data_IF_707568688950
#
_entry.id   IF_707568688950
#
_cell.length_a   1.000
_cell.length_b   1.000
_cell.length_c   1.000
_cell.angle_alpha   90.00
_cell.angle_beta   90.00
_cell.angle_gamma   90.00
#
_symmetry.space_group_name_H-M   'P 1'
#
loop_
_entity.id
_entity.type
_entity.pdbx_description
1 polymer ?
#
# COMPACT_ATOMS: atom_id res chain seq x y z
N UNK A 1 0.71 -5.72 4.87
CA UNK A 1 -0.48 -5.59 4.36
C UNK A 1 -1.31 -6.87 3.93
N UNK A 2 -2.40 -7.04 4.04
CA UNK A 2 -2.63 -8.54 3.16
C UNK A 2 -4.11 -8.04 2.24
N UNK A 3 -3.32 -8.33 1.20
CA UNK A 3 -4.98 -8.26 0.22
C UNK A 3 -5.36 -9.52 -0.37
N UNK A 4 -6.84 -9.23 -0.13
CA UNK A 4 -7.42 -10.57 -0.55
C UNK A 4 -8.62 -10.27 -2.05
N UNK A 5 -8.39 -11.26 -2.56
CA UNK A 5 -9.60 -11.12 -4.03
C UNK A 5 -10.32 -11.75 -3.39
N UNK A 6 -11.58 -11.05 -2.96
CA UNK A 6 -13.10 -11.40 -2.31
C UNK A 6 -13.65 -11.82 -3.48
N UNK A 7 -13.47 -11.52 -4.99
CA UNK A 7 -14.60 -11.63 -5.76
C UNK A 7 -14.75 -12.97 -6.40
N UNK A 8 -15.35 -12.85 -7.70
CA UNK A 8 -15.40 -13.97 -8.34
C UNK A 8 -14.31 -14.13 -9.69
N UNK A 9 -13.97 -13.12 -10.11
CA UNK A 9 -13.07 -13.12 -11.06
C UNK A 9 -11.63 -13.46 -10.74
N UNK A 10 -10.65 -13.23 -11.49
CA UNK A 10 -8.99 -13.22 -11.84
C UNK A 10 -8.69 -12.03 -11.29
N UNK A 11 -8.41 -11.13 -10.53
CA UNK A 11 -8.03 -9.91 -10.80
C UNK A 11 -5.99 -9.76 -10.91
N UNK A 12 -5.96 -8.85 -11.61
CA UNK A 12 -4.30 -8.13 -11.77
C UNK A 12 -4.07 -7.23 -10.96
N UNK A 13 -3.17 -7.65 -9.85
CA UNK A 13 -2.72 -6.72 -9.49
C UNK A 13 -1.34 -5.52 -9.82
N UNK A 14 -1.08 -5.30 -10.82
CA UNK A 14 -0.40 -4.32 -11.40
C UNK A 14 -0.66 -3.50 -10.90
N UNK A 15 -2.02 -3.11 -11.18
CA UNK A 15 -3.14 -1.64 -10.70
C UNK A 15 -3.17 -1.31 -9.40
N UNK A 16 -2.80 -1.98 -8.28
CA UNK A 16 -2.92 -1.77 -6.76
C UNK A 16 -1.84 -0.51 -6.57
N UNK A 17 -2.04 0.66 -6.31
CA UNK A 17 -1.18 1.33 -5.42
C UNK A 17 -1.56 1.63 -4.21
N UNK A 18 -0.09 1.95 -3.54
CA UNK A 18 -0.20 2.22 -1.95
C UNK A 18 0.45 3.50 -1.87
N UNK A 19 -0.25 4.57 -1.37
CA UNK A 19 0.90 5.32 -1.45
C UNK A 19 0.64 6.13 0.42
N UNK A 20 1.68 7.13 0.73
CA UNK A 20 1.91 7.37 2.19
C UNK A 20 2.70 8.97 1.86
N UNK A 21 1.29 9.53 2.58
CA UNK A 21 1.75 10.81 3.27
C UNK A 21 1.55 10.93 4.55
N UNK A 22 2.39 12.06 5.22
CA UNK A 22 2.48 12.20 6.40
C UNK A 22 2.82 14.02 7.14
N UNK A 23 2.83 13.96 8.25
CA UNK A 23 2.24 15.50 8.70
C UNK A 23 1.18 15.83 8.53
N UNK A 24 0.79 17.34 8.99
CA UNK A 24 -1.12 17.99 8.88
C UNK A 24 -1.02 18.26 7.64
N UNK A 25 -0.25 18.47 6.96
CA UNK A 25 0.57 19.19 5.36
C UNK A 25 -0.26 18.33 4.83
N UNK A 26 -0.03 16.39 4.50
CA UNK A 26 -0.13 15.60 3.46
C UNK A 26 0.75 15.49 3.25
N UNK A 27 2.35 15.49 3.42
CA UNK A 27 3.38 15.60 2.86
C UNK A 27 3.62 13.95 1.78
N UNK A 28 3.89 13.88 0.54
CA UNK A 28 3.73 12.01 -0.04
C UNK A 28 5.33 11.09 0.52
N UNK A 29 5.49 10.41 1.40
CA UNK A 29 6.41 9.38 1.37
C UNK A 29 7.55 9.03 0.60
N UNK A 30 8.46 8.65 0.20
CA UNK A 30 8.55 8.14 -0.85
C UNK A 30 8.85 6.21 -0.58
N UNK A 31 8.49 6.00 -1.71
CA UNK A 31 8.32 4.64 -1.59
C UNK A 31 9.41 3.75 -1.42
N UNK A 32 9.62 2.79 0.01
CA UNK A 32 11.15 2.13 -0.20
C UNK A 32 11.12 0.98 -0.81
N UNK A 33 12.00 0.96 -1.33
CA UNK A 33 12.65 0.03 -2.02
C UNK A 33 14.16 -1.02 -1.92
N UNK A 34 13.37 -1.85 -0.97
CA UNK A 34 15.13 -3.38 -0.34
C UNK A 34 14.36 -4.48 -0.37
N UNK A 35 14.88 -5.24 -2.02
CA UNK A 35 14.39 -6.58 -2.37
C UNK A 35 14.87 -7.20 -1.12
N UNK A 36 16.17 -7.22 -0.33
CA UNK A 36 17.19 -8.12 0.62
C UNK A 36 16.26 -8.22 1.99
N UNK A 37 15.78 -7.10 2.23
CA UNK A 37 14.50 -6.72 3.48
C UNK A 37 12.88 -7.38 2.70
N UNK A 38 13.06 -7.73 1.71
CA UNK A 38 11.64 -8.31 1.29
C UNK A 38 10.59 -6.65 1.02
N UNK A 39 11.42 -5.36 0.99
CA UNK A 39 10.66 -4.29 0.58
C UNK A 39 10.40 -4.38 -1.32
N UNK A 40 9.28 -4.89 -1.76
CA UNK A 40 9.38 -4.98 -3.24
C UNK A 40 8.51 -4.28 -3.65
N UNK A 41 7.86 -3.03 -2.67
CA UNK A 41 6.63 -2.39 -3.41
C UNK A 41 5.27 -2.96 -3.78
N UNK A 42 4.51 -2.41 -4.49
CA UNK A 42 3.12 -3.43 -4.80
C UNK A 42 3.19 -4.14 -5.83
N UNK A 43 2.28 -5.19 -5.41
CA UNK A 43 2.41 -6.94 -5.71
C UNK A 43 2.47 -7.06 -7.23
N UNK A 44 3.15 -7.49 -8.24
CA UNK A 44 3.18 -7.61 -9.90
C UNK A 44 2.90 -8.86 -9.91
N UNK A 45 1.25 -9.20 -9.98
CA UNK A 45 1.24 -10.97 -10.23
C UNK A 45 -0.57 -10.49 -10.42
N UNK A 46 -1.12 -12.08 -10.34
CA UNK A 46 -2.39 -12.44 -11.01
C UNK A 46 -3.21 -13.00 -9.91
N UNK A 47 -3.80 -12.40 -9.06
CA UNK A 47 -4.72 -13.03 -8.03
C UNK A 47 -6.06 -13.58 -8.30
N UNK A 48 -5.50 -15.17 -7.82
CA UNK A 48 -6.91 -15.68 -8.25
C UNK A 48 -8.24 -15.13 -7.31
N UNK A 49 -9.91 -15.44 -7.88
CA UNK A 49 -10.74 -15.53 -6.95
C UNK A 49 -10.68 -16.20 -5.48
N UNK A 50 -10.82 -15.56 -4.36
CA UNK A 50 -10.41 -16.62 -2.91
C UNK A 50 -9.34 -16.36 -2.44
N UNK A 51 -8.54 -16.07 -2.93
CA UNK A 51 -7.32 -16.41 -2.95
C UNK A 51 -6.74 -14.83 -2.16
N UNK A 52 -5.45 -15.33 -1.38
CA UNK A 52 -4.60 -13.72 -0.29
C UNK A 52 -3.21 -13.77 -0.88
N UNK A 53 -2.84 -12.72 -0.72
CA UNK A 53 -1.25 -12.45 -0.87
C UNK A 53 -1.09 -11.41 0.09
N UNK A 54 0.02 -11.84 1.04
CA UNK A 54 0.92 -10.49 1.42
C UNK A 54 2.35 -9.68 0.93
N UNK A 55 1.83 -8.52 1.29
CA UNK A 55 2.91 -7.86 0.57
C UNK A 55 3.14 -7.05 2.00
N UNK A 56 4.37 -7.02 1.70
CA UNK A 56 5.53 -6.36 2.85
C UNK A 56 5.74 -4.73 1.71
N UNK A 57 5.25 -3.47 2.52
CA UNK A 57 5.29 -2.02 1.86
C UNK A 57 6.12 -1.50 3.05
N UNK A 58 6.66 -0.22 2.51
CA UNK A 58 7.27 0.51 3.52
C UNK A 58 7.27 2.30 2.70
N UNK A 59 7.01 3.45 3.23
CA UNK A 59 7.49 4.61 2.82
C UNK A 59 8.34 5.25 3.97
N UNK A 60 9.36 6.15 2.89
CA UNK A 60 10.22 7.23 4.07
C UNK A 60 8.94 8.13 4.54
N UNK A 61 9.40 8.33 6.02
CA UNK A 61 8.61 9.44 6.89
C UNK A 61 10.26 9.83 7.81
N UNK A 62 10.08 11.46 7.99
CA UNK A 62 10.91 12.30 8.67
C UNK A 62 10.73 11.86 9.99
N UNK A 63 11.82 11.41 11.04
CA UNK A 63 11.77 11.20 12.29
C UNK A 63 10.75 12.02 13.07
N UNK A 64 10.67 13.56 12.77
CA UNK A 64 10.02 14.46 13.46
C UNK A 64 8.35 14.77 13.63
N UNK A 65 8.05 13.43 11.96
CA UNK A 65 6.71 13.55 11.89
C UNK A 65 6.01 12.32 12.41
N UNK A 66 4.76 12.67 13.22
CA UNK A 66 4.09 11.48 14.25
C UNK A 66 2.92 11.20 13.62
N UNK A 67 2.65 11.76 12.93
CA UNK A 67 1.27 11.08 11.89
C UNK A 67 1.15 10.99 10.39
N UNK A 68 0.84 9.91 9.61
CA UNK A 68 1.36 8.72 8.83
C UNK A 68 -0.66 8.68 8.17
N UNK A 69 -0.78 8.62 6.71
CA UNK A 69 -2.34 8.47 6.35
C UNK A 69 -1.10 7.65 5.25
N UNK A 70 -2.09 6.14 5.42
CA UNK A 70 -1.77 5.43 4.41
C UNK A 70 -2.80 5.45 3.11
N UNK A 71 -2.94 5.13 2.00
CA UNK A 71 -3.69 5.13 0.98
C UNK A 71 -3.83 4.47 0.11
N UNK A 72 -4.95 3.50 0.10
CA UNK A 72 -4.75 2.12 -0.81
C UNK A 72 -5.96 1.97 -2.01
N UNK A 73 -5.32 1.92 -3.16
CA UNK A 73 -6.11 1.47 -4.18
C UNK A 73 -6.70 0.66 -4.74
N UNK A 74 -7.16 -0.55 -5.18
CA UNK A 74 -7.09 -1.49 -6.13
C UNK A 74 -6.80 -1.40 -7.18
N UNK A 75 -7.13 -0.46 -7.54
CA UNK A 75 -7.48 -0.01 -9.42
C UNK A 75 -7.54 1.29 -9.37
N UNK A 76 -7.20 1.85 -10.15
CA UNK A 76 -8.03 3.75 -10.75
C UNK A 76 -9.03 3.81 -10.92
N UNK A 77 -10.02 2.97 -10.75
CA UNK A 77 -11.16 3.58 -10.95
C UNK A 77 -12.26 3.26 -9.69
N UNK A 78 -11.84 2.61 -8.50
CA UNK A 78 -12.13 2.32 -7.33
C UNK A 78 -11.99 3.41 -6.74
N UNK A 79 -12.52 3.68 -5.32
CA UNK A 79 -12.22 4.64 -4.21
C UNK A 79 -11.24 4.14 -3.41
N UNK A 80 -10.41 4.58 -2.83
CA UNK A 80 -9.16 4.94 -2.02
C UNK A 80 -9.17 4.59 -0.50
N UNK A 81 -9.44 3.61 -0.23
CA UNK A 81 -9.34 3.52 1.41
C UNK A 81 -8.11 3.91 2.26
N UNK A 82 -8.44 4.64 3.02
CA UNK A 82 -7.36 5.74 3.93
C UNK A 82 -7.61 5.15 4.93
N UNK A 83 -6.25 5.16 5.47
CA UNK A 83 -5.88 4.80 6.89
C UNK A 83 -5.08 5.91 7.54
N UNK A 84 -4.93 6.74 8.33
CA UNK A 84 -4.50 7.61 9.46
C UNK A 84 -4.22 7.21 10.61
N UNK A 85 -2.88 7.48 11.19
CA UNK A 85 -2.41 7.00 12.93
C UNK A 85 -1.39 7.51 13.41
N UNK A 86 -0.94 7.66 14.34
CA UNK A 86 0.29 8.08 14.69
C UNK A 86 1.59 6.96 14.74
N UNK A 87 2.80 7.26 14.72
CA UNK A 87 3.97 6.82 14.59
C UNK A 87 4.48 7.26 15.69
N UNK A 88 5.15 5.91 16.05
CA UNK A 88 5.57 6.06 17.82
C UNK A 88 7.19 5.92 17.33
#
# INVERSE_FOLDING_TARGET
MRVENGGTSTVDTTALSVNCAYGEDGKEGELVIDSERGLKGSPSTRLLAGRSLAVTWACAVPESEKTVQIEVSPDFETETAIFTGDVK
#
